data_IF_404688803393
#
_entry.id   IF_404688803393
#
_cell.length_a   1.000
_cell.length_b   1.000
_cell.length_c   1.000
_cell.angle_alpha   90.00
_cell.angle_beta   90.00
_cell.angle_gamma   90.00
#
_symmetry.space_group_name_H-M   'P 1'
#
loop_
_entity.id
_entity.type
_entity.pdbx_description
1 polymer ?
#
# COMPACT_ATOMS: atom_id res chain seq x y z
N UNK A 1 -9.94 17.56 -4.19
CA UNK A 1 -10.45 16.36 -3.13
C UNK A 1 -10.19 15.06 -3.65
N UNK A 2 -9.02 14.32 -3.37
CA UNK A 2 -8.52 12.98 -4.14
C UNK A 2 -9.31 11.94 -2.95
N UNK A 3 -10.12 10.91 -3.24
CA UNK A 3 -11.34 10.38 -2.78
C UNK A 3 -9.71 9.16 -2.20
N UNK A 4 -10.07 9.07 -0.94
CA UNK A 4 -9.42 8.39 0.23
C UNK A 4 -10.36 6.94 0.04
N UNK A 5 -11.86 7.02 -0.13
CA UNK A 5 -12.32 5.86 -0.63
C UNK A 5 -11.99 5.11 -1.66
N UNK A 6 -11.73 5.51 -2.87
CA UNK A 6 -11.12 4.54 -3.66
C UNK A 6 -9.86 3.23 -3.48
N UNK A 7 -9.26 4.48 -2.50
CA UNK A 7 -7.53 3.91 -2.30
C UNK A 7 -7.57 2.58 -1.07
N UNK A 8 -8.38 2.73 -0.05
CA UNK A 8 -8.56 2.24 0.97
C UNK A 8 -10.19 0.96 0.80
N UNK A 9 -10.34 0.22 0.03
CA UNK A 9 -11.23 -0.39 -0.72
C UNK A 9 -11.62 -2.01 -0.13
N UNK A 10 -9.74 -2.03 0.78
CA UNK A 10 -10.36 -3.35 1.56
C UNK A 10 -11.34 -3.22 3.16
N UNK A 11 -12.62 -3.74 2.92
CA UNK A 11 -13.46 -3.98 4.14
C UNK A 11 -13.11 -3.61 5.31
N UNK A 12 -11.55 -4.36 5.56
CA UNK A 12 -11.31 -4.78 6.85
C UNK A 12 -10.56 -3.50 7.68
N UNK A 13 -9.96 -2.97 6.61
CA UNK A 13 -9.37 -1.06 6.70
C UNK A 13 -10.46 -0.48 7.42
N UNK A 14 -11.52 -0.27 6.60
CA UNK A 14 -12.40 0.39 6.62
C UNK A 14 -13.32 0.51 7.99
N UNK A 15 -13.53 -0.95 8.07
CA UNK A 15 -14.51 -1.37 9.67
C UNK A 15 -13.22 -1.12 10.47
N UNK A 16 -11.95 -1.17 10.70
CA UNK A 16 -10.89 -0.61 11.66
C UNK A 16 -10.91 0.95 12.19
N UNK A 17 -11.01 1.68 11.29
CA UNK A 17 -10.96 2.95 11.12
C UNK A 17 -12.43 4.06 11.32
N UNK A 18 -13.82 3.00 11.42
CA UNK A 18 -15.01 3.61 12.15
C UNK A 18 -14.73 3.45 13.38
N UNK A 19 -13.85 2.07 13.78
CA UNK A 19 -13.85 2.26 15.35
C UNK A 19 -12.81 2.95 15.89
N UNK A 20 -12.25 3.92 15.35
CA UNK A 20 -11.13 5.02 15.71
C UNK A 20 -12.07 5.79 16.26
N UNK A 21 -11.40 6.70 17.22
CA UNK A 21 -12.18 7.98 17.89
C UNK A 21 -12.02 9.00 16.83
N UNK A 22 -12.68 10.36 16.50
CA UNK A 22 -12.74 11.28 15.66
C UNK A 22 -10.80 11.92 15.59
N UNK A 23 -10.28 12.27 16.53
CA UNK A 23 -8.56 12.57 17.08
C UNK A 23 -7.84 11.01 16.15
N UNK A 24 -8.11 10.27 16.50
CA UNK A 24 -7.37 9.15 15.60
C UNK A 24 -7.18 8.59 14.31
N UNK A 25 -8.77 9.06 13.87
CA UNK A 25 -8.78 8.88 12.61
C UNK A 25 -8.46 9.93 11.51
N UNK A 26 -8.48 11.02 12.16
CA UNK A 26 -7.44 12.25 11.54
C UNK A 26 -6.14 12.01 11.50
N UNK A 27 -5.28 11.40 12.92
CA UNK A 27 -4.25 11.09 12.78
C UNK A 27 -3.48 10.03 11.78
N UNK A 28 -4.65 9.01 11.76
CA UNK A 28 -4.15 7.80 10.99
C UNK A 28 -4.45 8.34 9.37
N UNK A 29 -5.32 9.40 9.15
CA UNK A 29 -5.51 9.86 7.51
C UNK A 29 -4.60 10.94 7.31
N UNK A 30 -3.86 11.79 7.73
CA UNK A 30 -2.67 12.73 7.61
C UNK A 30 -1.75 11.63 7.72
N UNK A 31 -0.93 10.90 8.24
CA UNK A 31 0.06 9.51 8.35
C UNK A 31 -0.39 9.13 7.11
N UNK A 32 -1.00 8.56 6.42
CA UNK A 32 -1.64 7.55 5.65
C UNK A 32 -1.69 8.80 4.12
N UNK A 33 -2.52 9.49 4.20
CA UNK A 33 -1.73 10.34 3.10
C UNK A 33 -0.68 10.97 2.61
N UNK A 34 -0.08 11.13 3.93
CA UNK A 34 1.21 11.12 3.79
C UNK A 34 2.34 10.59 2.71
N UNK A 35 1.92 9.40 3.01
CA UNK A 35 2.32 7.77 2.53
C UNK A 35 2.13 7.31 1.59
N UNK A 36 0.95 7.29 1.63
CA UNK A 36 -0.03 6.59 -0.20
C UNK A 36 1.19 6.89 -1.20
N UNK A 37 1.09 5.86 -2.06
CA UNK A 37 1.26 5.81 -3.03
C UNK A 37 0.10 6.05 -4.12
N UNK A 38 0.32 6.62 -5.62
CA UNK A 38 -0.55 7.41 -6.69
C UNK A 38 -0.32 6.31 -7.72
N UNK A 39 -1.10 5.76 -8.12
CA UNK A 39 -1.26 4.98 -9.43
C UNK A 39 -0.55 5.89 -10.76
N UNK A 40 -1.10 6.86 -10.76
CA UNK A 40 -0.75 7.53 -12.30
C UNK A 40 0.38 7.95 -11.64
N UNK A 41 1.33 8.54 -10.74
CA UNK A 41 2.70 8.64 -10.27
C UNK A 41 3.35 6.69 -10.78
N UNK A 42 2.69 5.87 -10.50
CA UNK A 42 3.39 5.20 -10.76
C UNK A 42 3.44 4.58 -12.22
N UNK A 43 1.98 4.84 -13.03
CA UNK A 43 2.58 4.61 -14.62
C UNK A 43 3.70 5.64 -15.04
N UNK A 44 4.19 6.95 -14.68
CA UNK A 44 4.73 7.82 -14.67
C UNK A 44 6.04 7.25 -14.81
N UNK A 45 6.52 6.89 -13.31
CA UNK A 45 7.74 5.93 -13.09
C UNK A 45 7.85 4.73 -13.83
N UNK A 46 6.99 4.15 -14.61
CA UNK A 46 7.09 3.00 -15.12
C UNK A 46 7.64 3.06 -16.26
N UNK A 47 7.58 4.09 -17.28
CA UNK A 47 7.79 4.94 -18.00
C UNK A 47 9.18 4.88 -18.31
N UNK A 48 9.46 5.54 -17.12
CA UNK A 48 10.95 5.24 -16.88
C UNK A 48 11.97 4.58 -16.50
N UNK A 49 11.12 3.40 -15.72
CA UNK A 49 11.65 1.97 -15.37
C UNK A 49 12.05 2.26 -13.74
N UNK A 50 11.54 3.20 -12.80
CA UNK A 50 11.86 3.21 -11.62
C UNK A 50 10.25 2.74 -10.58
N UNK A 51 9.13 2.36 -11.25
CA UNK A 51 8.11 1.88 -10.80
C UNK A 51 8.35 1.13 -9.59
N UNK A 52 9.19 0.27 -9.59
CA UNK A 52 9.28 -0.69 -8.26
C UNK A 52 10.22 0.21 -7.08
N UNK A 53 10.95 0.73 -7.45
CA UNK A 53 11.86 1.68 -6.24
C UNK A 53 10.39 2.51 -5.38
N UNK A 54 9.79 3.35 -6.36
CA UNK A 54 8.77 3.65 -5.48
C UNK A 54 7.66 3.24 -4.96
N UNK A 55 7.47 1.59 -5.14
CA UNK A 55 6.53 0.52 -4.54
C UNK A 55 7.38 0.00 -3.55
N UNK A 56 8.14 0.11 -3.01
CA UNK A 56 9.97 -0.17 -2.03
C UNK A 56 9.69 -1.87 -2.62
N UNK A 57 9.70 -2.10 -3.73
CA UNK A 57 10.28 -3.44 -4.29
C UNK A 57 11.56 -3.50 -4.93
N UNK A 58 12.59 -3.48 -4.35
CA UNK A 58 14.24 -3.62 -4.61
C UNK A 58 14.25 -4.39 -4.69
N UNK A 59 14.52 -5.93 -4.73
CA UNK A 59 14.93 -7.13 -5.08
C UNK A 59 14.11 -7.64 -6.43
N UNK A 60 12.69 -7.37 -7.00
CA UNK A 60 12.12 -7.06 -8.48
C UNK A 60 12.54 -6.10 -8.84
N UNK A 61 13.51 -5.13 -8.73
CA UNK A 61 13.48 -4.07 -9.34
C UNK A 61 15.53 -4.35 -10.28
N UNK A 62 15.71 -5.15 -9.57
CA UNK A 62 17.12 -5.83 -10.23
C UNK A 62 16.49 -7.05 -10.88
N UNK A 63 15.74 -8.02 -10.74
CA UNK A 63 15.23 -8.85 -11.77
C UNK A 63 14.65 -8.08 -13.22
N UNK A 64 13.95 -6.85 -12.79
CA UNK A 64 13.35 -6.37 -13.71
C UNK A 64 14.50 -6.28 -15.14
N UNK A 65 15.39 -5.58 -14.37
CA UNK A 65 16.79 -4.82 -15.37
C UNK A 65 17.40 -6.54 -15.70
N UNK A 66 17.01 -6.80 -15.05
CA UNK A 66 17.90 -8.51 -15.73
C UNK A 66 17.07 -9.28 -17.15
N UNK A 67 15.93 -9.69 -17.08
CA UNK A 67 15.13 -9.73 -17.38
C UNK A 67 14.73 -8.78 -19.24
N UNK A 68 14.72 -6.94 -18.82
CA UNK A 68 15.40 -6.19 -19.95
C UNK A 68 16.18 -6.48 -20.68
N UNK A 69 17.54 -7.51 -20.59
CA UNK A 69 18.36 -7.74 -21.43
C UNK A 69 17.88 -9.21 -22.14
N UNK A 70 16.87 -9.68 -22.00
CA UNK A 70 16.67 -11.00 -22.43
C UNK A 70 14.93 -10.38 -23.41
N UNK A 71 15.02 -10.92 -25.05
CA UNK A 71 13.33 -10.69 -25.42
C UNK A 71 11.93 -10.51 -24.03
N UNK A 72 12.62 -11.20 -23.13
CA UNK A 72 11.40 -11.57 -22.22
C UNK A 72 11.22 -10.40 -21.44
N UNK A 73 11.74 -9.59 -21.64
CA UNK A 73 11.42 -8.32 -20.65
C UNK A 73 10.42 -7.16 -21.77
N UNK A 74 10.07 -7.28 -22.89
CA UNK A 74 9.18 -6.84 -23.48
C UNK A 74 7.78 -7.24 -23.08
N UNK A 75 7.52 -8.63 -22.70
CA UNK A 75 6.35 -9.51 -22.10
C UNK A 75 5.96 -8.88 -21.05
N UNK A 76 7.19 -8.93 -20.10
CA UNK A 76 6.80 -8.36 -18.86
C UNK A 76 6.72 -7.00 -18.72
N UNK A 77 7.26 -6.13 -19.71
CA UNK A 77 6.54 -4.67 -19.70
C UNK A 77 5.32 -4.13 -19.62
N UNK A 78 4.50 -5.17 -20.83
CA UNK A 78 2.97 -5.44 -21.07
C UNK A 78 2.08 -5.63 -19.75
N UNK A 79 2.85 -6.72 -19.06
CA UNK A 79 2.36 -7.48 -17.86
C UNK A 79 2.36 -6.31 -16.82
N UNK A 80 3.39 -5.62 -16.80
CA UNK A 80 3.40 -4.91 -15.56
C UNK A 80 2.35 -3.73 -15.84
N UNK A 81 1.81 -3.27 -17.07
CA UNK A 81 1.09 -2.23 -17.12
C UNK A 81 -0.49 -2.87 -16.31
N UNK A 82 -1.38 -3.66 -16.59
CA UNK A 82 -1.77 -4.48 -15.85
C UNK A 82 -1.44 -4.71 -14.29
N UNK A 83 -0.76 -5.09 -13.88
CA UNK A 83 0.23 -5.29 -12.57
C UNK A 83 -0.47 -4.07 -11.43
N UNK A 84 -0.09 -2.91 -11.93
CA UNK A 84 0.26 -1.67 -11.20
C UNK A 84 -0.51 -0.99 -10.40
N UNK A 85 -2.05 -1.67 -10.71
CA UNK A 85 -3.09 -1.02 -9.90
C UNK A 85 -3.15 -1.75 -8.90
N UNK A 86 -2.64 -3.06 -8.89
CA UNK A 86 -2.78 -3.65 -7.97
C UNK A 86 -1.78 -3.62 -7.03
N UNK A 87 -0.40 -3.60 -7.61
CA UNK A 87 0.77 -3.20 -6.61
C UNK A 87 0.66 -1.89 -5.98
N UNK A 88 0.03 -0.94 -6.53
CA UNK A 88 0.00 0.24 -5.93
C UNK A 88 -1.69 0.16 -4.08
N UNK A 89 -2.12 -1.32 -4.24
CA UNK A 89 -3.38 -1.20 -3.85
C UNK A 89 -2.66 -1.82 -2.92
N UNK A 90 -2.03 -3.23 -2.82
CA UNK A 90 -1.50 -3.87 -2.19
C UNK A 90 -0.11 -2.75 -0.78
N UNK A 91 0.58 -2.24 -2.01
CA UNK A 91 1.64 -1.13 -1.06
C UNK A 91 1.09 0.05 -0.05
N UNK A 92 -0.26 0.47 -0.58
CA UNK A 92 -0.87 0.99 0.26
C UNK A 92 -1.79 0.43 1.75
N UNK A 93 -2.11 -0.77 1.40
CA UNK A 93 -2.61 -1.42 2.14
C UNK A 93 -1.27 -2.13 3.57
N UNK A 94 -0.12 -2.06 2.87
CA UNK A 94 0.89 -2.38 4.15
C UNK A 94 1.44 -1.14 4.99
N UNK A 95 1.17 0.21 3.98
CA UNK A 95 1.28 1.24 4.13
C UNK A 95 0.49 1.64 5.86
N UNK A 96 -0.79 1.20 5.30
CA UNK A 96 -2.19 1.02 6.30
C UNK A 96 -1.78 0.55 7.73
N UNK A 97 -1.52 -0.77 7.58
CA UNK A 97 -1.31 -1.55 8.70
C UNK A 97 0.00 -1.06 9.36
N UNK A 98 0.85 -0.47 8.61
CA UNK A 98 2.34 0.10 9.49
C UNK A 98 2.11 1.10 10.20
N UNK A 99 0.83 2.16 10.00
CA UNK A 99 0.65 3.40 10.35
C UNK A 99 -0.07 3.04 11.99
N UNK A 100 -1.27 2.10 11.93
CA UNK A 100 -2.14 1.32 12.69
C UNK A 100 -0.92 0.60 14.02
N UNK A 101 0.00 -0.30 13.44
CA UNK A 101 1.15 -0.78 14.32
C UNK A 101 1.36 0.41 14.96
N UNK A 102 2.32 1.18 14.21
CA UNK A 102 2.83 2.85 14.42
C UNK A 102 2.09 3.11 15.94
N UNK A 103 1.23 3.26 15.86
CA UNK A 103 -0.09 4.17 16.67
C UNK A 103 -0.38 3.45 17.79
N UNK A 104 -0.37 2.32 17.58
CA UNK A 104 -0.71 1.40 18.41
C UNK A 104 0.97 1.11 19.86
N UNK A 105 1.78 1.60 19.44
CA UNK A 105 3.14 1.38 19.92
C UNK A 105 3.62 2.48 20.28
N UNK A 106 2.72 3.67 20.04
CA UNK A 106 2.92 4.84 20.98
C UNK A 106 1.83 5.10 21.74
N UNK A 107 1.09 4.03 21.85
CA UNK A 107 -0.24 3.94 23.07
C UNK A 107 -1.27 5.33 22.42
N UNK A 108 -1.22 5.70 21.36
CA UNK A 108 -2.62 6.54 20.79
C UNK A 108 -3.79 5.79 20.39
N UNK A 109 -3.82 4.69 20.33
CA UNK A 109 -4.91 3.45 20.38
C UNK A 109 -5.07 2.49 21.28
N UNK A 110 -5.81 2.01 21.95
CA UNK A 110 -6.13 1.18 22.39
C UNK A 110 -5.83 -0.13 21.83
N UNK A 111 -5.20 -1.11 22.92
CA UNK A 111 -4.55 -2.57 22.14
C UNK A 111 -5.60 -3.29 21.88
N UNK A 112 -6.77 -2.85 22.54
CA UNK A 112 -8.47 -3.58 23.01
C UNK A 112 -8.92 -3.51 21.43
N UNK A 113 -8.57 -2.10 20.89
CA UNK A 113 -9.59 -1.75 19.26
C UNK A 113 -8.99 -2.17 18.12
N UNK A 114 -7.45 -2.42 18.36
CA UNK A 114 -6.58 -2.59 17.40
C UNK A 114 -6.13 -4.51 17.08
N UNK A 115 -6.57 -4.77 18.60
CA UNK A 115 -6.40 -6.74 18.58
C UNK A 115 -7.92 -7.12 18.48
N UNK A 116 -9.10 -6.48 18.43
CA UNK A 116 -9.82 -6.91 17.62
C UNK A 116 -9.64 -7.51 16.02
N UNK A 117 -8.86 -7.25 15.34
CA UNK A 117 -8.47 -7.78 14.57
C UNK A 117 -8.99 -9.65 14.12
N UNK A 118 -9.55 -9.33 13.48
CA UNK A 118 -9.58 -11.08 12.79
C UNK A 118 -8.21 -11.22 12.51
N UNK A 119 -6.88 -11.43 13.22
CA UNK A 119 -5.73 -12.04 12.79
C UNK A 119 -5.74 -13.27 12.26
N UNK A 120 -6.71 -14.31 12.19
CA UNK A 120 -6.83 -15.57 11.25
C UNK A 120 -6.73 -15.55 10.38
N UNK A 121 -7.66 -14.47 9.36
CA UNK A 121 -7.51 -14.51 7.71
C UNK A 121 -6.23 -13.78 7.13
N UNK A 122 -4.93 -13.93 8.03
CA UNK A 122 -3.50 -13.89 7.07
C UNK A 122 -2.55 -14.74 7.34
N UNK A 123 -3.09 -16.10 8.11
CA UNK A 123 -2.26 -17.17 8.78
C UNK A 123 -2.82 -18.88 7.81
N UNK A 124 -3.84 -18.43 6.49
CA UNK A 124 -4.44 -19.48 5.67
C UNK A 124 -3.75 -19.47 5.01
#
# INVERSE_FOLDING_TARGET
MFDTDKTIKSLALQAVIRKLSPEQRNLFTQEFEAKRKNTGMTYFLWFIGFHYLYLNRVGIFFLYWLSCVLIIGLIWLIADAFRIPGMVQRRNEEIAEQILKNMIALNLVDADIALARPVEIVQA
#
